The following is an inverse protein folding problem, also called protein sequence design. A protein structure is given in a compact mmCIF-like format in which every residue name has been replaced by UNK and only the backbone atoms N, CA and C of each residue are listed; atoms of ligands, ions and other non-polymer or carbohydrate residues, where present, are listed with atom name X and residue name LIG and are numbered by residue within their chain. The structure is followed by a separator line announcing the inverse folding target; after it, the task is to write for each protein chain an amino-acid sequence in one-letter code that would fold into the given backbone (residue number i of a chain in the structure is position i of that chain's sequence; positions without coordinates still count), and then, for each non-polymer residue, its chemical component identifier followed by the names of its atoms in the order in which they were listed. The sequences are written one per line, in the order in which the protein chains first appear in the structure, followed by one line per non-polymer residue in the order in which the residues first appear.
data_IF_096582801827
#
_entry.id   IF_096582801827
#
_cell.length_a   1.000
_cell.length_b   1.000
_cell.length_c   1.000
_cell.angle_alpha   90.00
_cell.angle_beta   90.00
_cell.angle_gamma   90.00
#
_symmetry.space_group_name_H-M   'P 1'
#
loop_
_entity.id
_entity.type
_entity.pdbx_description
1 polymer ?
#
# COMPACT_ATOMS: atom_id res chain seq x y z
N UNK A 1 -36.26 16.08 -14.47
CA UNK A 1 -35.87 17.03 -12.54
C UNK A 1 -35.31 16.10 -11.71
N UNK A 2 -36.02 15.21 -11.25
CA UNK A 2 -35.54 13.36 -10.78
C UNK A 2 -34.59 12.73 -10.92
N UNK A 3 -34.13 12.75 -12.71
CA UNK A 3 -33.24 11.87 -13.46
C UNK A 3 -31.86 12.73 -13.19
N UNK A 4 -31.94 14.11 -12.97
CA UNK A 4 -30.58 14.73 -12.93
C UNK A 4 -29.91 14.39 -11.62
N UNK A 5 -30.52 14.21 -10.67
CA UNK A 5 -29.85 14.00 -9.06
C UNK A 5 -29.29 13.26 -8.78
N UNK A 6 -30.27 11.71 -9.67
CA UNK A 6 -29.63 10.52 -9.70
C UNK A 6 -28.34 10.49 -10.24
N UNK A 7 -28.02 10.94 -11.42
CA UNK A 7 -26.97 11.00 -11.97
C UNK A 7 -25.44 11.63 -11.60
N UNK A 8 -26.00 13.23 -10.74
CA UNK A 8 -25.21 13.54 -9.36
C UNK A 8 -24.65 12.59 -8.81
N UNK A 9 -25.38 11.92 -7.92
CA UNK A 9 -24.96 10.62 -6.99
C UNK A 9 -24.07 9.41 -7.55
N UNK A 10 -24.34 9.10 -9.17
CA UNK A 10 -23.32 8.21 -9.55
C UNK A 10 -22.07 8.90 -9.90
N UNK A 11 -21.93 10.42 -9.95
CA UNK A 11 -20.51 10.76 -10.57
C UNK A 11 -19.88 11.13 -9.19
N UNK A 12 -20.36 11.41 -8.36
CA UNK A 12 -19.67 11.54 -7.09
C UNK A 12 -19.03 10.55 -6.16
N UNK A 13 -20.12 8.93 -6.79
CA UNK A 13 -19.32 8.00 -5.95
C UNK A 13 -18.65 7.05 -6.79
N UNK A 14 -18.84 7.51 -8.34
CA UNK A 14 -17.28 7.25 -9.27
C UNK A 14 -16.05 7.82 -9.05
N UNK A 15 -16.52 9.50 -8.58
CA UNK A 15 -15.09 9.68 -8.81
C UNK A 15 -14.47 9.44 -6.97
N UNK A 16 -15.17 9.44 -5.79
CA UNK A 16 -14.61 9.17 -4.50
C UNK A 16 -14.37 7.48 -4.99
N UNK A 17 -14.64 6.49 -5.39
CA UNK A 17 -13.74 5.16 -6.00
C UNK A 17 -12.72 5.12 -6.33
N UNK A 18 -12.45 6.04 -7.80
CA UNK A 18 -11.10 6.68 -8.19
C UNK A 18 -10.66 7.32 -7.55
N UNK A 19 -10.71 8.10 -6.88
CA UNK A 19 -9.69 9.10 -5.01
C UNK A 19 -8.95 7.35 -4.76
N UNK A 20 -10.23 6.61 -4.02
CA UNK A 20 -9.67 5.26 -3.08
C UNK A 20 -8.25 4.50 -3.81
N UNK A 21 -9.02 4.50 -4.94
CA UNK A 21 -7.99 3.55 -5.78
C UNK A 21 -6.64 3.83 -6.16
N UNK A 22 -6.71 5.47 -6.26
CA UNK A 22 -4.99 6.24 -6.60
C UNK A 22 -4.63 6.64 -5.02
N UNK A 23 -5.32 6.27 -4.20
CA UNK A 23 -4.93 6.43 -2.72
C UNK A 23 -3.69 4.85 -2.19
N UNK A 24 -4.89 3.61 -2.57
CA UNK A 24 -4.39 2.58 -2.39
C UNK A 24 -3.22 2.28 -3.22
N UNK A 25 -3.18 2.91 -4.33
CA UNK A 25 -1.86 2.68 -5.39
C UNK A 25 -0.65 3.27 -5.14
N UNK A 26 -1.17 4.66 -3.45
CA UNK A 26 0.27 5.11 -3.02
C UNK A 26 0.72 4.44 -1.92
N UNK A 27 -0.14 3.49 -0.87
CA UNK A 27 0.04 2.33 -0.44
C UNK A 27 0.99 1.32 -0.61
N UNK A 28 0.53 1.05 -1.86
CA UNK A 28 1.29 -0.20 -2.33
C UNK A 28 3.15 0.02 -2.89
N UNK A 29 3.00 1.37 -3.59
CA UNK A 29 4.34 2.37 -3.68
C UNK A 29 5.25 2.35 -2.61
N UNK A 30 4.54 2.77 -1.41
CA UNK A 30 5.08 2.82 -0.25
C UNK A 30 5.53 1.53 0.53
N UNK A 31 4.77 0.30 0.38
CA UNK A 31 5.38 -1.16 0.19
C UNK A 31 6.51 -1.59 -0.06
N UNK A 32 6.27 -0.86 -1.58
CA UNK A 32 7.18 -1.61 -2.09
C UNK A 32 8.68 -1.41 -1.80
N UNK A 33 8.74 0.40 -1.78
CA UNK A 33 9.86 0.63 -1.79
C UNK A 33 10.29 0.46 0.08
N UNK A 34 9.76 0.54 0.73
CA UNK A 34 9.92 -0.08 2.44
C UNK A 34 10.56 -1.32 2.13
N UNK A 35 10.34 -2.53 1.50
CA UNK A 35 10.75 -3.97 0.99
C UNK A 35 12.06 -3.50 0.29
N UNK A 36 12.30 -2.46 -0.61
CA UNK A 36 12.91 -2.13 -1.69
C UNK A 36 14.68 -2.17 -0.05
N UNK A 37 13.83 -1.01 0.32
CA UNK A 37 15.02 -0.75 1.63
C UNK A 37 15.39 -1.67 2.60
N UNK A 38 14.69 -2.15 3.36
CA UNK A 38 14.73 -3.45 4.09
C UNK A 38 15.92 -4.22 3.27
N UNK A 39 15.29 -4.75 1.68
CA UNK A 39 16.57 -5.66 1.65
C UNK A 39 17.75 -5.01 1.14
N UNK A 40 17.57 -4.01 0.41
CA UNK A 40 19.20 -3.56 0.27
C UNK A 40 20.04 -3.75 1.76
N UNK A 41 19.07 -3.04 2.41
CA UNK A 41 19.94 -2.62 3.89
C UNK A 41 20.54 -4.61 4.28
N UNK A 42 19.86 -5.43 4.42
CA UNK A 42 19.42 -7.11 4.92
C UNK A 42 20.72 -7.46 3.91
N UNK A 43 20.83 -7.23 2.38
CA UNK A 43 22.02 -7.70 1.74
C UNK A 43 23.33 -7.29 1.82
N UNK A 44 23.59 -5.93 2.66
CA UNK A 44 24.27 -5.01 3.19
C UNK A 44 24.93 -4.61 2.06
N UNK A 45 24.20 -3.82 1.47
CA UNK A 45 24.32 -2.86 -0.22
C UNK A 45 23.98 -1.52 0.30
N UNK A 46 23.29 -1.39 1.22
CA UNK A 46 22.97 0.09 1.86
C UNK A 46 23.82 -0.04 3.17
N UNK A 47 24.63 1.32 3.17
CA UNK A 47 25.22 1.13 4.81
C UNK A 47 24.10 1.96 5.66
N UNK A 48 23.58 1.55 6.42
CA UNK A 48 22.37 2.36 7.21
C UNK A 48 22.70 3.15 8.05
N UNK A 49 24.33 3.51 8.11
CA UNK A 49 24.76 4.67 9.19
C UNK A 49 24.82 5.80 8.38
N UNK A 50 24.19 5.79 6.78
CA UNK A 50 24.33 6.87 6.11
C UNK A 50 23.01 7.84 6.64
N UNK A 51 23.26 8.70 6.87
CA UNK A 51 22.02 9.70 7.38
C UNK A 51 20.70 9.60 6.60
N UNK A 52 20.52 9.63 5.30
CA UNK A 52 19.49 9.74 4.28
C UNK A 52 18.80 8.67 3.85
N UNK A 53 20.09 7.03 4.69
CA UNK A 53 19.09 5.69 4.30
C UNK A 53 18.64 5.69 5.62
N UNK A 54 19.34 6.25 6.76
CA UNK A 54 18.53 5.95 7.87
C UNK A 54 16.66 6.08 8.17
N UNK A 55 16.84 7.88 7.70
CA UNK A 55 16.11 8.67 7.64
C UNK A 55 14.92 8.19 6.53
N UNK A 56 15.10 7.71 5.77
CA UNK A 56 14.53 7.22 4.53
C UNK A 56 13.82 5.41 4.88
N UNK A 57 14.86 4.85 5.63
CA UNK A 57 14.49 3.98 6.09
C UNK A 57 13.31 4.10 7.13
N UNK A 58 13.59 4.82 8.19
CA UNK A 58 12.32 5.32 9.61
C UNK A 58 11.43 5.64 8.77
N UNK A 59 10.97 6.32 7.83
CA UNK A 59 10.07 6.90 7.19
C UNK A 59 9.21 6.36 6.79
N UNK A 60 9.70 5.25 6.23
CA UNK A 60 8.75 4.21 5.23
C UNK A 60 8.49 3.51 5.78
N UNK A 61 9.17 2.49 7.02
CA UNK A 61 8.83 1.46 8.13
C UNK A 61 7.56 2.43 8.66
N UNK A 62 7.81 4.10 9.68
CA UNK A 62 7.07 4.19 10.23
C UNK A 62 5.59 4.41 9.25
N UNK A 63 5.21 4.83 8.13
CA UNK A 63 3.99 4.64 7.47
C UNK A 63 3.85 3.76 7.02
N UNK A 64 4.55 2.48 7.23
CA UNK A 64 3.61 0.61 6.59
C UNK A 64 4.08 0.17 7.71
N UNK A 65 4.00 0.34 9.43
CA UNK A 65 3.65 0.24 10.27
C UNK A 65 2.17 -0.22 10.92
N UNK A 66 1.57 0.46 10.84
CA UNK A 66 0.06 0.38 10.88
C UNK A 66 -0.23 -1.07 10.06
N UNK A 67 -0.15 -1.02 8.88
CA UNK A 67 -0.70 -1.61 7.84
C UNK A 67 0.16 -3.44 7.93
N UNK A 68 1.33 -2.85 8.61
CA UNK A 68 1.63 -4.25 8.27
C UNK A 68 2.19 -4.69 9.54
N UNK A 69 1.87 -3.75 11.01
CA UNK A 69 1.59 -4.87 12.57
C UNK A 69 0.85 -5.67 12.28
N UNK A 70 -0.29 -5.71 11.80
CA UNK A 70 -1.62 -6.80 12.12
C UNK A 70 -1.41 -7.80 11.17
N UNK A 71 -0.81 -8.01 9.85
CA UNK A 71 -0.29 -8.71 9.42
C UNK A 71 0.95 -9.58 10.04
N UNK A 72 1.80 -9.12 10.77
CA UNK A 72 3.12 -9.68 11.19
C UNK A 72 2.94 -10.36 12.00
N UNK A 73 1.31 -10.15 12.59
CA UNK A 73 0.88 -11.36 13.61
C UNK A 73 0.59 -12.99 13.27
N UNK A 74 0.75 -13.23 11.90
CA UNK A 74 0.44 -14.02 11.32
C UNK A 74 1.47 -15.19 10.75
N UNK A 75 2.26 -14.05 10.25
CA UNK A 75 3.72 -14.52 9.35
C UNK A 75 4.48 -14.61 10.18
N UNK A 76 5.48 -15.24 10.38
CA UNK A 76 6.75 -15.68 10.93
C UNK A 76 7.65 -14.82 9.99
N UNK A 77 8.36 -14.15 11.01
CA UNK A 77 10.16 -13.46 9.79
C UNK A 77 10.75 -14.46 10.03
N UNK A 78 11.39 -14.59 8.88
CA UNK A 78 12.54 -15.75 8.49
C UNK A 78 13.70 -15.26 8.17
N UNK A 79 14.59 -15.27 8.82
CA UNK A 79 16.46 -15.20 8.81
C UNK A 79 15.87 -13.80 9.07
N UNK A 80 15.48 -12.88 9.99
CA UNK A 80 15.23 -11.19 9.81
C UNK A 80 14.72 -10.66 8.75
N UNK A 81 14.32 -11.63 7.48
CA UNK A 81 13.82 -10.56 6.67
C UNK A 81 11.99 -10.66 7.31
N UNK A 82 11.18 -9.85 6.91
CA UNK A 82 9.81 -9.46 7.18
C UNK A 82 8.87 -9.46 5.56
N UNK A 83 8.09 -10.88 5.58
CA UNK A 83 7.02 -10.88 4.25
C UNK A 83 5.76 -10.15 4.46
N UNK A 84 5.44 -9.96 5.53
CA UNK A 84 4.54 -9.13 5.88
C UNK A 84 3.75 -8.07 4.35
N UNK A 85 5.14 -7.11 4.21
CA UNK A 85 4.79 -6.39 2.98
C UNK A 85 4.32 -7.13 1.69
N UNK A 86 5.21 -8.18 1.30
CA UNK A 86 4.67 -8.75 0.38
C UNK A 86 3.11 -9.36 -0.10
N UNK A 87 2.76 -9.68 1.10
CA UNK A 87 1.19 -10.06 1.30
C UNK A 87 0.69 -8.97 1.74
N UNK A 88 0.76 -7.79 2.19
CA UNK A 88 -0.07 -6.77 2.06
C UNK A 88 -0.33 -6.00 0.66
N UNK A 89 0.77 -6.30 -0.34
CA UNK A 89 0.94 -5.91 -1.44
C UNK A 89 -0.16 -6.13 -2.40
N UNK A 90 -0.05 -7.97 -1.89
CA UNK A 90 -1.44 -8.87 -2.68
C UNK A 90 -2.55 -8.55 -2.31
N UNK A 91 -3.06 -8.28 -0.56
CA UNK A 91 -4.15 -8.57 -0.22
C UNK A 91 -4.58 -6.70 -1.04
N UNK A 92 -3.86 -5.81 -0.99
CA UNK A 92 -4.33 -4.43 -1.54
C UNK A 92 -4.35 -4.58 -3.06
N UNK A 93 -3.81 -5.61 -4.12
CA UNK A 93 -4.11 -5.53 -5.55
C UNK A 93 -5.45 -6.56 -5.75
N UNK A 94 -5.70 -7.28 -4.87
CA UNK A 94 -6.93 -7.98 -5.07
C UNK A 94 -8.08 -7.05 -4.40
N UNK A 95 -8.14 -5.83 -3.26
CA UNK A 95 -9.07 -5.08 -3.16
C UNK A 95 -9.01 -4.05 -4.38
N UNK A 96 -7.60 -3.48 -5.13
CA UNK A 96 -7.59 -2.46 -5.82
C UNK A 96 -8.74 -3.37 -7.51
N UNK A 97 -8.39 -4.49 -7.56
CA UNK A 97 -9.20 -4.91 -8.50
C UNK A 97 -10.34 -5.26 -8.21
N UNK A 98 -11.22 -5.46 -7.47
CA UNK A 98 -12.37 -5.20 -6.77
C UNK A 98 -13.01 -3.86 -7.12
N UNK A 99 -12.46 -3.00 -6.39
CA UNK A 99 -12.98 -1.56 -6.59
C UNK A 99 -13.24 -1.20 -8.66
N UNK A 100 -11.86 -1.84 -9.39
CA UNK A 100 -11.95 -1.42 -10.51
C UNK A 100 -12.89 -2.05 -11.32
N UNK A 101 -13.32 -3.19 -10.67
CA UNK A 101 -14.72 -3.96 -11.28
C UNK A 101 -16.06 -3.65 -11.11
N UNK A 102 -16.08 -3.04 -9.72
CA UNK A 102 -17.28 -2.04 -9.70
C UNK A 102 -17.32 -0.59 -10.30
N UNK A 103 -16.04 -0.02 -10.16
CA UNK A 103 -15.90 1.16 -11.60
C UNK A 103 -16.25 0.96 -12.77
N UNK A 104 -15.93 -0.32 -13.20
CA UNK A 104 -16.05 -0.61 -14.43
C UNK A 104 -17.76 -1.17 -14.72
N UNK A 105 -18.36 -2.02 -13.72
CA UNK A 105 -19.72 -2.33 -13.46
C UNK A 105 -20.79 -1.52 -13.51
N UNK A 106 -20.61 -0.35 -13.06
CA UNK A 106 -21.23 0.92 -12.68
C UNK A 106 -21.31 1.47 -13.48
#
# INVERSE_FOLDING_TARGET
MYTQRNSDKYMILLNTLMLLQWIAGLIVWLLILNVVIEWLLHFGILNPRHYLVSVIGEFLHKMTNPILTPIRRYIPTYNGLDFSPLIAIFILFIIKDLINILIISG
#
